data_IF_840857967292
#
_entry.id   IF_840857967292
#
_cell.length_a   1.000
_cell.length_b   1.000
_cell.length_c   1.000
_cell.angle_alpha   90.00
_cell.angle_beta   90.00
_cell.angle_gamma   90.00
#
_symmetry.space_group_name_H-M   'P 1'
#
loop_
_entity.id
_entity.type
_entity.pdbx_description
1 polymer ?
#
# COMPACT_ATOMS: atom_id res chain seq x y z
N UNK A 1 -6.35 2.29 -18.75
CA UNK A 1 -6.23 1.41 -17.76
C UNK A 1 -4.89 2.95 -17.03
N UNK A 2 -5.56 3.04 -16.46
CA UNK A 2 -4.86 4.35 -15.25
C UNK A 2 -4.04 3.58 -14.22
N UNK A 3 -2.98 3.53 -15.21
CA UNK A 3 -1.50 3.28 -14.58
C UNK A 3 -1.55 4.35 -13.36
N UNK A 4 -1.35 3.24 -12.12
CA UNK A 4 -1.25 3.72 -10.89
C UNK A 4 0.09 4.40 -10.71
N UNK A 5 0.45 5.96 -10.80
CA UNK A 5 1.61 6.63 -10.79
C UNK A 5 2.52 5.71 -9.90
N UNK A 6 2.11 5.32 -8.37
CA UNK A 6 2.49 4.74 -7.60
C UNK A 6 2.97 2.98 -8.00
N UNK A 7 4.46 3.33 -7.48
CA UNK A 7 5.26 2.11 -7.80
C UNK A 7 5.59 1.06 -6.41
N UNK A 8 5.79 -0.07 -6.24
CA UNK A 8 5.14 -0.73 -4.82
C UNK A 8 6.28 -0.61 -4.04
N UNK A 9 7.13 0.08 -4.53
CA UNK A 9 8.48 0.49 -3.35
C UNK A 9 7.86 1.17 -2.67
N UNK A 10 7.57 2.78 -3.58
CA UNK A 10 7.33 4.07 -2.52
C UNK A 10 5.72 3.29 -1.59
N UNK A 11 5.26 2.80 -2.24
CA UNK A 11 3.90 2.09 -1.18
C UNK A 11 4.72 1.40 -0.39
N UNK A 12 5.50 0.27 0.16
CA UNK A 12 6.38 0.13 1.19
C UNK A 12 6.87 0.73 2.22
N UNK A 13 7.61 1.72 1.30
CA UNK A 13 8.20 2.77 2.30
C UNK A 13 7.14 4.10 3.31
N UNK A 14 5.96 4.25 2.39
CA UNK A 14 4.72 4.86 3.30
C UNK A 14 4.13 3.86 4.15
N UNK A 15 4.20 2.95 3.66
CA UNK A 15 3.93 1.42 5.14
C UNK A 15 4.48 1.40 6.12
N UNK A 16 5.37 1.33 5.83
CA UNK A 16 6.66 1.61 6.91
C UNK A 16 6.81 3.09 8.01
N UNK A 17 6.61 3.96 7.12
CA UNK A 17 6.17 5.43 8.08
C UNK A 17 4.99 5.27 8.59
N UNK A 18 3.71 4.44 8.19
CA UNK A 18 3.17 4.44 8.91
C UNK A 18 2.46 3.27 9.99
N UNK A 19 3.23 2.60 10.26
CA UNK A 19 3.64 1.43 11.54
C UNK A 19 4.58 2.03 12.28
N UNK A 20 5.57 3.01 11.79
CA UNK A 20 6.21 3.28 12.67
C UNK A 20 5.53 4.73 13.48
N UNK A 21 4.54 5.33 12.82
CA UNK A 21 3.45 5.98 13.43
C UNK A 21 2.80 5.47 14.62
N UNK A 22 2.01 4.17 14.01
CA UNK A 22 1.51 3.43 15.16
C UNK A 22 2.07 3.02 16.16
N UNK A 23 3.38 2.90 16.38
CA UNK A 23 4.13 2.00 17.09
C UNK A 23 4.14 3.44 18.38
N UNK A 24 4.77 4.59 17.56
CA UNK A 24 4.84 6.20 18.42
C UNK A 24 3.38 6.23 19.59
N UNK A 25 2.54 6.04 18.84
CA UNK A 25 1.00 6.87 18.94
C UNK A 25 0.65 5.53 20.08
N UNK A 26 1.00 4.29 20.27
CA UNK A 26 0.85 3.49 20.63
C UNK A 26 1.22 3.40 22.12
N UNK A 27 2.69 3.79 21.90
CA UNK A 27 3.81 4.05 23.00
C UNK A 27 3.30 5.41 23.78
N UNK A 28 2.16 6.37 23.33
CA UNK A 28 1.57 7.97 23.94
C UNK A 28 2.56 8.83 23.78
N UNK A 29 3.34 8.85 22.17
CA UNK A 29 4.46 9.75 21.62
C UNK A 29 3.36 10.18 20.79
N UNK A 30 3.75 11.74 20.48
CA UNK A 30 3.47 11.95 18.95
C UNK A 30 4.59 11.81 17.86
N UNK A 31 3.73 11.60 16.59
CA UNK A 31 4.59 10.95 15.54
C UNK A 31 4.18 12.42 14.30
N UNK A 32 5.35 12.97 13.80
CA UNK A 32 5.07 13.95 12.67
C UNK A 32 5.10 13.51 11.45
N UNK A 33 4.48 13.41 10.70
CA UNK A 33 4.31 12.76 9.14
C UNK A 33 4.28 14.37 8.75
N UNK A 34 5.85 14.80 7.99
CA UNK A 34 5.07 15.79 7.38
C UNK A 34 4.94 17.30 7.74
N UNK A 35 3.83 17.65 7.64
CA UNK A 35 2.94 18.80 8.43
C UNK A 35 2.14 18.44 9.44
N UNK A 36 1.65 17.35 9.40
CA UNK A 36 0.92 16.91 10.28
C UNK A 36 1.44 16.35 11.50
N UNK A 37 0.47 16.14 12.70
CA UNK A 37 0.93 15.50 14.00
C UNK A 37 0.46 14.60 13.78
N UNK A 38 0.28 13.46 14.32
CA UNK A 38 0.08 11.99 14.41
C UNK A 38 -0.05 11.89 16.25
N UNK A 39 -1.65 11.79 16.67
CA UNK A 39 -1.38 11.18 18.03
C UNK A 39 -2.53 10.35 18.74
N UNK A 40 -2.55 9.42 19.87
CA UNK A 40 -4.13 9.01 20.16
C UNK A 40 -5.12 8.81 19.45
N UNK A 41 -5.91 9.81 19.47
CA UNK A 41 -6.40 10.04 18.75
C UNK A 41 -7.26 9.71 17.38
N UNK A 42 -5.98 10.11 16.61
CA UNK A 42 -5.71 9.21 15.19
C UNK A 42 -5.45 7.71 15.18
N UNK A 43 -5.46 6.96 15.85
CA UNK A 43 -5.37 5.71 15.70
C UNK A 43 -6.11 5.01 14.60
N UNK A 44 -7.50 5.99 14.73
CA UNK A 44 -8.34 4.93 13.45
C UNK A 44 -7.85 5.43 12.29
N UNK A 45 -7.42 6.77 12.10
CA UNK A 45 -7.08 7.03 10.69
C UNK A 45 -5.56 6.58 10.22
N UNK A 46 -4.89 6.36 11.12
CA UNK A 46 -3.55 5.34 10.99
C UNK A 46 -3.72 4.53 10.43
N UNK A 47 -4.81 3.49 11.32
CA UNK A 47 -5.19 1.99 10.71
C UNK A 47 -5.78 1.68 9.28
N UNK A 48 -6.35 3.17 8.79
CA UNK A 48 -7.08 3.19 7.59
C UNK A 48 -5.73 3.53 6.57
N UNK A 49 -5.41 4.32 7.02
CA UNK A 49 -3.81 4.36 6.13
C UNK A 49 -3.22 3.26 5.86
N UNK A 50 -2.86 2.81 6.82
CA UNK A 50 -2.15 1.49 6.99
C UNK A 50 -3.16 0.34 6.10
N UNK A 51 -3.80 -0.09 6.15
CA UNK A 51 -4.70 -0.87 5.24
C UNK A 51 -4.78 -0.24 3.89
N UNK A 52 -4.95 1.12 3.43
CA UNK A 52 -4.97 1.40 2.33
C UNK A 52 -3.30 0.73 1.40
N UNK A 53 -2.53 1.30 2.08
CA UNK A 53 -0.75 0.69 1.30
C UNK A 53 -1.21 -0.42 1.14
N UNK A 54 -1.60 -1.20 2.28
CA UNK A 54 -1.45 -2.85 1.85
C UNK A 54 -2.19 -3.38 1.13
N UNK A 55 -3.41 -2.90 0.82
CA UNK A 55 -4.25 -3.09 -0.55
C UNK A 55 -4.03 -2.43 -1.75
N UNK A 56 -3.11 -0.78 -2.08
CA UNK A 56 -2.67 -1.01 -2.80
C UNK A 56 -1.29 -1.77 -3.49
N UNK A 57 -0.45 -2.23 -2.19
CA UNK A 57 0.85 -3.20 -2.50
C UNK A 57 0.32 -4.65 -3.54
N UNK A 58 -0.96 -5.35 -2.56
CA UNK A 58 -1.82 -6.23 -3.34
C UNK A 58 -2.42 -6.35 -4.48
N UNK A 59 -3.08 -4.72 -4.78
CA UNK A 59 -3.27 -4.57 -6.26
C UNK A 59 -2.07 -4.35 -7.21
N UNK A 60 -1.01 -3.94 -7.00
CA UNK A 60 0.20 -3.71 -7.75
C UNK A 60 0.81 -5.06 -7.95
N UNK A 61 0.92 -5.90 -6.59
CA UNK A 61 1.28 -7.43 -7.16
C UNK A 61 0.72 -8.03 -7.91
N UNK A 62 -0.68 -7.80 -7.73
CA UNK A 62 -1.44 -8.82 -8.64
C UNK A 62 -1.79 -8.42 -9.86
N UNK A 63 -1.55 -7.05 -10.10
CA UNK A 63 -1.72 -6.39 -11.67
C UNK A 63 -0.49 -7.08 -12.24
N UNK A 64 0.97 -7.52 -11.88
CA UNK A 64 2.07 -7.80 -12.59
C UNK A 64 1.55 -9.48 -12.79
N UNK A 65 0.36 -10.28 -12.30
CA UNK A 65 -0.18 -11.64 -12.46
C UNK A 65 -0.24 -11.16 -14.40
N UNK A 66 0.76 -11.70 -15.31
CA UNK A 66 0.77 -11.43 -16.53
C UNK A 66 -0.77 -12.09 -16.88
N UNK A 67 -1.56 -11.33 -18.05
CA UNK A 67 -2.68 -12.14 -18.67
C UNK A 67 -2.09 -12.89 -19.21
N UNK A 68 -1.60 -14.54 -19.04
CA UNK A 68 -1.30 -15.52 -20.35
C UNK A 68 -2.81 -15.41 -21.21
N UNK A 69 -2.88 -14.52 -21.70
CA UNK A 69 -3.45 -15.20 -23.39
C UNK A 69 -2.53 -16.42 -23.74
N UNK A 70 -2.94 -17.42 -23.47
CA UNK A 70 -3.19 -18.90 -24.10
C UNK A 70 -3.16 -18.57 -25.71
N UNK A 71 -2.01 -18.23 -26.57
CA UNK A 71 -2.49 -18.11 -27.61
C UNK A 71 -2.97 -19.64 -28.17
N UNK A 72 -4.23 -20.00 -28.13
CA UNK A 72 -4.30 -21.22 -28.76
C UNK A 72 -4.61 -20.89 -29.70
N UNK A 73 -3.45 -21.47 -30.72
CA UNK A 73 -2.94 -21.62 -32.31
C UNK A 73 -4.02 -22.95 -32.45
N UNK A 74 -5.58 -23.19 -33.11
CA UNK A 74 -5.35 -24.09 -33.38
C UNK A 74 -4.79 -25.00 -34.34
N UNK A 75 -4.29 -26.18 -33.65
CA UNK A 75 -3.47 -27.03 -34.62
C UNK A 75 -4.16 -27.81 -35.24
N UNK A 76 -4.42 -27.69 -36.61
CA UNK A 76 -5.63 -28.32 -37.58
C UNK A 76 -4.14 -29.08 -38.11
N UNK A 77 -4.25 -30.02 -37.87
CA UNK A 77 -3.66 -31.47 -39.44
C UNK A 77 -4.14 -32.56 -38.44
#
# INVERSE_FOLDING_TARGET
MSKSVITIEYAREQLMVWYAAMEAVASGQDYKIGTRMLSMPNLKEIRTQIKYWEDKISELQRGKRSRRTFNIVPVDM
#
